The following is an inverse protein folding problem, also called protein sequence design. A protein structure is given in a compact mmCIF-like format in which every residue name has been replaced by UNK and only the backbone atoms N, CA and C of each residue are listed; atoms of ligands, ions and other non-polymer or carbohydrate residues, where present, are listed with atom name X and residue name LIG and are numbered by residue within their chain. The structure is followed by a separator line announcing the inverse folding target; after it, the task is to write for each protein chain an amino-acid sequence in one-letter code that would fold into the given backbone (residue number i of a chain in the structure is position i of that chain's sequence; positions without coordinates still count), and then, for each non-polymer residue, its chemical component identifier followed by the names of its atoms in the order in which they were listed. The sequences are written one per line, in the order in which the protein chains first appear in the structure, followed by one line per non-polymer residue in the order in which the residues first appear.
data_IF_441210072726
#
_entry.id   IF_441210072726
#
_cell.length_a   1.000
_cell.length_b   1.000
_cell.length_c   1.000
_cell.angle_alpha   90.00
_cell.angle_beta   90.00
_cell.angle_gamma   90.00
#
_symmetry.space_group_name_H-M   'P 1'
#
loop_
_entity.id
_entity.type
_entity.pdbx_description
1 polymer ?
#
# COMPACT_ATOMS: atom_id res chain seq x y z
N UNK A 1 -1.27 -46.28 -2.43
CA UNK A 1 -0.66 -44.82 -1.21
C UNK A 1 -0.79 -45.22 -0.34
N UNK A 2 0.37 -45.48 0.77
CA UNK A 2 0.73 -45.81 1.73
C UNK A 2 -0.02 -44.77 2.71
N UNK A 3 0.00 -44.93 3.85
CA UNK A 3 -0.79 -43.69 4.82
C UNK A 3 0.63 -42.77 5.49
N UNK A 4 0.56 -41.71 5.65
CA UNK A 4 1.75 -40.65 6.00
C UNK A 4 2.08 -41.03 7.46
N UNK A 5 3.32 -41.21 7.53
CA UNK A 5 3.91 -41.78 8.73
C UNK A 5 3.23 -40.43 10.08
N UNK A 6 3.72 -41.23 11.10
CA UNK A 6 3.08 -40.36 12.48
C UNK A 6 4.03 -39.30 12.89
N UNK A 7 5.47 -39.14 12.20
CA UNK A 7 6.13 -37.95 11.58
C UNK A 7 5.90 -37.01 11.18
N UNK A 8 5.34 -37.33 9.61
CA UNK A 8 5.51 -36.56 8.95
C UNK A 8 3.75 -35.91 9.08
N UNK A 9 2.98 -36.73 10.07
CA UNK A 9 1.65 -35.60 10.77
C UNK A 9 2.29 -34.73 11.80
N UNK A 10 2.92 -35.16 12.75
CA UNK A 10 3.20 -34.29 13.19
C UNK A 10 4.14 -32.70 13.03
N UNK A 11 5.12 -32.74 11.91
CA UNK A 11 5.67 -31.88 10.79
C UNK A 11 4.77 -31.48 10.45
N UNK A 12 3.65 -31.71 9.54
CA UNK A 12 2.42 -30.72 8.60
C UNK A 12 1.60 -30.14 9.99
N UNK A 13 1.15 -30.67 11.04
CA UNK A 13 0.38 -29.53 11.94
C UNK A 13 1.63 -28.76 12.54
N UNK A 14 2.63 -28.94 13.20
CA UNK A 14 3.44 -27.46 13.28
C UNK A 14 3.70 -26.82 12.33
N UNK A 15 3.92 -27.05 10.92
CA UNK A 15 3.74 -26.39 9.81
C UNK A 15 2.74 -25.22 9.56
N UNK A 16 1.14 -25.72 10.22
CA UNK A 16 0.41 -25.28 9.98
C UNK A 16 -0.22 -24.21 10.61
N UNK A 17 0.08 -24.59 11.72
CA UNK A 17 0.26 -23.44 12.64
C UNK A 17 1.43 -22.50 12.90
N UNK A 18 2.41 -23.11 12.24
CA UNK A 18 3.14 -21.20 11.92
C UNK A 18 2.57 -20.62 10.92
N UNK A 19 1.99 -21.10 9.69
CA UNK A 19 1.31 -20.47 8.77
C UNK A 19 0.07 -19.48 9.12
N UNK A 20 -0.86 -20.07 10.22
CA UNK A 20 -1.77 -19.67 10.81
C UNK A 20 -1.66 -18.68 11.82
N UNK A 21 -0.27 -18.59 12.76
CA UNK A 21 0.13 -17.94 13.54
C UNK A 21 1.21 -16.46 12.58
N UNK A 22 1.50 -16.71 11.33
CA UNK A 22 1.79 -15.47 10.66
C UNK A 22 0.84 -14.51 10.25
N UNK A 23 -0.48 -15.28 9.49
CA UNK A 23 -1.73 -14.93 9.76
C UNK A 23 -1.82 -13.61 10.32
N UNK A 24 -1.97 -14.44 11.18
CA UNK A 24 -3.14 -13.51 12.77
C UNK A 24 -1.87 -12.56 13.25
N UNK A 25 -0.68 -12.91 13.16
CA UNK A 25 0.59 -11.95 13.61
C UNK A 25 0.75 -10.49 12.21
N UNK A 26 0.23 -10.88 11.16
CA UNK A 26 0.23 -9.90 10.22
C UNK A 26 -1.01 -9.16 10.60
N UNK A 27 -1.98 -9.87 10.65
CA UNK A 27 -3.24 -9.09 10.71
C UNK A 27 -3.51 -8.21 12.61
N UNK A 28 -2.63 -8.75 13.07
CA UNK A 28 -2.70 -7.96 14.20
C UNK A 28 -1.97 -6.65 14.31
N UNK A 29 -0.45 -6.78 13.42
CA UNK A 29 0.22 -6.23 13.12
C UNK A 29 -0.66 -4.85 12.04
N UNK A 30 -1.55 -5.04 11.00
CA UNK A 30 -1.97 -3.86 10.72
C UNK A 30 -3.02 -3.37 11.29
N UNK A 31 -3.79 -4.19 12.09
CA UNK A 31 -4.82 -3.37 13.31
C UNK A 31 -4.11 -2.41 14.30
N UNK A 32 -2.68 -2.74 14.73
CA UNK A 32 -2.00 -1.95 15.58
C UNK A 32 -1.53 -0.76 15.06
N UNK A 33 -1.00 -0.64 13.48
CA UNK A 33 -0.73 0.44 12.86
C UNK A 33 -2.16 1.29 12.25
N UNK A 34 -3.52 0.84 12.44
CA UNK A 34 -4.31 1.51 12.11
C UNK A 34 -5.01 2.23 13.24
N UNK A 35 -4.90 1.18 14.50
CA UNK A 35 -5.32 1.95 15.56
C UNK A 35 -4.17 3.17 16.13
N UNK A 36 -2.28 2.74 16.11
CA UNK A 36 -1.76 4.16 16.36
C UNK A 36 -2.41 5.00 15.29
N UNK A 37 -2.36 4.85 13.96
CA UNK A 37 -2.17 6.38 13.05
C UNK A 37 -3.48 6.73 12.59
N UNK A 38 -4.95 5.95 13.16
CA UNK A 38 -6.03 6.34 12.98
C UNK A 38 -6.23 7.35 14.26
N UNK A 39 -5.56 6.52 15.77
CA UNK A 39 -6.17 7.47 17.06
C UNK A 39 -5.02 8.69 16.92
N UNK A 40 -4.18 8.64 16.54
CA UNK A 40 -3.47 10.12 16.25
C UNK A 40 -4.17 11.34 15.71
N UNK A 41 -4.77 10.62 14.31
CA UNK A 41 -5.33 11.41 13.21
C UNK A 41 -6.66 11.72 14.13
N UNK A 42 -7.66 11.30 14.90
CA UNK A 42 -8.77 11.68 15.44
C UNK A 42 -8.33 12.16 16.90
N UNK A 43 -7.31 12.22 17.49
CA UNK A 43 -6.76 13.18 18.51
C UNK A 43 -6.05 14.16 17.45
N UNK A 44 -5.55 14.53 16.81
CA UNK A 44 -5.51 16.08 15.83
C UNK A 44 -6.83 16.72 15.77
N UNK A 45 -7.63 15.64 14.63
CA UNK A 45 -9.01 16.30 14.54
C UNK A 45 -9.99 16.87 15.88
N UNK A 46 -9.86 15.98 16.73
CA UNK A 46 -10.25 16.89 18.38
C UNK A 46 -9.80 18.05 18.54
N UNK A 47 -8.36 18.00 18.80
CA UNK A 47 -7.50 18.83 19.11
C UNK A 47 -7.71 20.22 18.29
N UNK A 48 -7.76 20.03 16.99
CA UNK A 48 -7.74 21.26 15.37
C UNK A 48 -9.37 22.07 16.02
N UNK A 49 -10.32 20.70 16.22
CA UNK A 49 -11.68 21.41 16.41
C UNK A 49 -12.31 21.96 17.45
N UNK A 50 -11.38 21.83 18.47
CA UNK A 50 -11.03 22.42 19.93
C UNK A 50 -10.70 23.42 19.33
N UNK A 51 -9.73 23.94 18.83
CA UNK A 51 -8.90 24.78 18.45
C UNK A 51 -9.90 26.24 17.87
N UNK A 52 -10.46 25.50 16.92
CA UNK A 52 -11.28 26.36 15.65
C UNK A 52 -13.05 26.83 16.67
N UNK A 53 -13.02 26.43 17.93
CA UNK A 53 -14.08 26.67 18.56
C UNK A 53 -14.23 27.66 19.90
N UNK A 54 -12.91 27.36 20.08
CA UNK A 54 -12.42 27.79 21.62
C UNK A 54 -11.88 29.06 21.27
N UNK A 55 -10.60 28.93 20.11
CA UNK A 55 -9.58 30.32 20.03
C UNK A 55 -9.83 31.07 18.71
N UNK A 56 -10.45 30.50 18.11
CA UNK A 56 -10.86 31.55 16.78
C UNK A 56 -11.63 32.42 16.94
N UNK A 57 -12.67 32.50 17.89
CA UNK A 57 -13.78 33.83 18.40
C UNK A 57 -13.01 34.51 19.04
N UNK A 58 -11.99 34.08 19.82
CA UNK A 58 -11.24 35.34 21.09
C UNK A 58 -9.73 35.67 20.06
N UNK A 59 -9.43 35.24 19.56
CA UNK A 59 -8.07 35.84 18.40
C UNK A 59 -8.49 37.66 17.89
N UNK A 60 -10.03 37.83 17.32
CA UNK A 60 -10.12 38.79 16.48
C UNK A 60 -10.78 39.98 17.58
N UNK A 61 -11.16 39.42 18.81
CA UNK A 61 -11.51 40.62 19.72
C UNK A 61 -10.24 41.33 20.47
N UNK A 62 -9.64 40.60 20.14
CA UNK A 62 -8.12 40.87 21.27
C UNK A 62 -7.07 41.27 20.57
N UNK A 63 -7.05 41.92 19.39
CA UNK A 63 -6.36 42.49 18.24
C UNK A 63 -4.96 43.59 18.78
N UNK A 64 -5.42 44.36 20.19
CA UNK A 64 -4.62 45.32 20.24
C UNK A 64 -3.67 45.23 21.34
N UNK A 65 -4.10 44.51 22.23
CA UNK A 65 -3.14 44.01 23.66
C UNK A 65 -2.35 43.18 23.72
N UNK A 66 -2.12 42.42 22.43
CA UNK A 66 -1.48 41.35 22.74
C UNK A 66 -1.20 40.70 21.01
N UNK A 67 -0.71 41.38 20.43
CA UNK A 67 -0.80 40.80 18.87
C UNK A 67 0.17 39.69 18.60
N UNK A 68 1.68 39.30 19.50
CA UNK A 68 2.26 38.34 19.17
C UNK A 68 1.36 36.97 19.81
N UNK A 69 0.68 37.18 20.59
CA UNK A 69 -0.20 35.97 21.46
C UNK A 69 -1.20 35.52 20.32
N UNK A 70 -2.19 36.40 20.01
CA UNK A 70 -3.14 36.61 18.85
C UNK A 70 -2.84 35.56 17.49
N UNK A 71 -1.26 36.44 16.84
CA UNK A 71 -0.88 35.37 15.73
C UNK A 71 -0.65 34.37 16.04
N UNK A 72 0.33 34.19 17.41
CA UNK A 72 0.84 32.94 17.59
C UNK A 72 -0.58 31.33 17.86
N UNK A 73 -1.85 32.16 18.61
CA UNK A 73 -3.04 31.36 18.41
C UNK A 73 -3.50 30.97 17.18
N UNK A 74 -3.51 31.65 16.00
CA UNK A 74 -3.87 31.71 14.61
C UNK A 74 -3.16 31.30 14.11
N UNK A 75 -1.50 30.68 13.58
CA UNK A 75 -0.74 30.06 13.43
C UNK A 75 -0.59 28.53 13.73
N UNK A 76 -1.31 28.62 15.23
CA UNK A 76 -0.89 27.38 15.80
C UNK A 76 -2.71 26.27 15.23
N UNK A 77 -3.60 27.40 15.34
CA UNK A 77 -4.82 26.54 14.91
C UNK A 77 -4.58 26.40 13.48
N UNK A 78 -4.08 27.03 12.52
CA UNK A 78 -3.83 27.06 11.12
C UNK A 78 -3.06 25.67 11.26
N UNK A 79 -1.84 25.65 11.61
CA UNK A 79 -0.72 24.61 11.64
C UNK A 79 -1.67 23.50 12.33
N UNK A 80 -2.26 23.32 13.30
CA UNK A 80 -3.17 21.93 13.33
C UNK A 80 -4.02 21.30 12.63
N UNK A 81 -4.80 22.38 12.06
CA UNK A 81 -5.82 21.72 10.95
C UNK A 81 -4.92 21.00 9.73
N UNK A 82 -3.89 21.87 9.75
CA UNK A 82 -2.88 21.75 8.32
C UNK A 82 -2.42 19.83 8.88
N UNK A 83 -1.46 20.25 10.02
CA UNK A 83 -1.26 18.95 10.18
C UNK A 83 -2.46 17.51 10.57
N UNK A 84 -3.79 17.77 10.61
CA UNK A 84 -4.62 17.08 10.97
C UNK A 84 -4.86 16.33 8.88
N UNK A 85 -5.11 17.98 8.40
CA UNK A 85 -5.48 16.90 6.67
C UNK A 85 -4.16 16.34 6.48
N UNK A 86 -2.91 16.71 7.05
CA UNK A 86 -1.60 15.91 6.28
C UNK A 86 -1.62 14.43 6.19
N UNK A 87 -2.10 14.02 8.18
CA UNK A 87 -2.31 13.25 8.46
C UNK A 87 -3.38 12.15 7.76
N UNK A 88 -4.34 13.21 7.33
CA UNK A 88 -5.93 12.63 6.75
C UNK A 88 -4.93 11.80 5.55
N UNK A 89 -4.15 12.01 4.84
CA UNK A 89 -3.46 10.80 3.68
C UNK A 89 -2.39 9.95 4.22
N UNK A 90 -2.57 10.73 4.76
CA UNK A 90 -0.90 8.97 5.76
C UNK A 90 -1.73 7.89 6.33
N UNK A 91 -2.80 8.15 7.17
CA UNK A 91 -3.80 7.24 7.83
C UNK A 91 -4.17 5.93 7.39
N UNK A 92 -4.92 6.26 6.10
CA UNK A 92 -5.18 5.08 5.22
C UNK A 92 -4.35 4.12 4.93
N UNK A 93 -4.30 2.88 4.77
CA UNK A 93 -3.77 1.72 4.69
C UNK A 93 -4.65 1.46 2.98
N UNK A 94 -3.67 1.20 2.10
CA UNK A 94 -4.11 1.07 0.53
C UNK A 94 -5.46 0.47 0.24
N UNK A 95 -6.06 -0.57 1.11
CA UNK A 95 -7.17 -1.50 0.42
C UNK A 95 -8.40 -1.12 1.69
N UNK A 96 -8.19 0.16 2.34
CA UNK A 96 -9.06 0.34 3.65
C UNK A 96 -10.18 1.69 3.23
N UNK A 97 -10.93 1.35 2.02
CA UNK A 97 -11.41 2.35 2.05
C UNK A 97 -13.06 2.65 2.41
N UNK A 98 -13.27 1.88 3.63
CA UNK A 98 -14.09 2.65 4.77
C UNK A 98 -13.59 3.68 6.02
N UNK A 99 -12.11 3.15 6.12
CA UNK A 99 -11.52 4.03 6.74
C UNK A 99 -11.11 5.52 5.89
N UNK A 100 -11.06 5.40 5.11
CA UNK A 100 -10.41 6.15 3.59
C UNK A 100 -12.19 7.46 3.78
N UNK A 101 -13.30 6.15 3.26
CA UNK A 101 -14.69 7.20 3.87
C UNK A 101 -14.98 7.90 4.92
N UNK A 102 -14.99 7.00 5.75
CA UNK A 102 -14.70 7.87 7.16
C UNK A 102 -13.68 9.21 7.29
N UNK A 103 -12.25 9.05 6.94
CA UNK A 103 -11.60 10.16 7.21
C UNK A 103 -12.45 11.28 6.05
N UNK A 104 -12.54 11.05 5.08
CA UNK A 104 -13.50 12.61 4.07
C UNK A 104 -14.69 12.97 4.51
N UNK A 105 -15.35 11.82 4.97
CA UNK A 105 -16.31 12.12 5.73
C UNK A 105 -16.46 13.07 6.90
N UNK A 106 -15.65 12.79 8.13
CA UNK A 106 -15.09 13.70 8.98
C UNK A 106 -14.16 14.87 8.13
N UNK A 107 -13.32 14.83 7.41
CA UNK A 107 -12.87 16.40 6.68
C UNK A 107 -14.06 17.38 6.38
N UNK A 108 -15.64 16.61 5.80
CA UNK A 108 -16.48 17.50 5.35
C UNK A 108 -17.86 17.98 6.46
N UNK A 109 -17.29 17.43 7.70
CA UNK A 109 -17.90 17.82 8.74
C UNK A 109 -16.76 18.77 9.61
N UNK A 110 -16.02 18.52 9.67
CA UNK A 110 -14.72 19.96 10.45
C UNK A 110 -14.31 20.82 9.43
N UNK A 111 -15.01 21.08 7.60
CA UNK A 111 -15.08 22.31 6.94
C UNK A 111 -15.93 22.71 7.20
N UNK A 112 -17.22 22.29 7.28
CA UNK A 112 -18.72 22.16 7.58
C UNK A 112 -18.93 23.29 9.04
N UNK A 113 -18.24 22.69 10.11
CA UNK A 113 -18.49 23.31 11.34
C UNK A 113 -17.54 24.46 11.47
N UNK A 114 -16.02 24.78 10.05
CA UNK A 114 -15.51 25.82 10.31
C UNK A 114 -16.13 27.25 10.10
N UNK A 115 -17.06 26.52 8.74
CA UNK A 115 -17.76 28.10 7.99
C UNK A 115 -19.05 27.96 9.16
N UNK A 116 -19.05 27.23 9.63
CA UNK A 116 -20.80 27.65 11.03
C UNK A 116 -20.33 28.75 11.93
N UNK A 117 -18.79 28.17 12.27
CA UNK A 117 -18.04 29.42 12.89
C UNK A 117 -18.14 30.77 12.40
N UNK A 118 -17.50 30.70 11.09
CA UNK A 118 -17.60 31.97 10.93
C UNK A 118 -19.04 33.22 10.38
N UNK A 119 -19.82 32.04 10.25
CA UNK A 119 -21.29 32.41 9.66
C UNK A 119 -22.30 33.08 11.10
N UNK A 120 -21.51 32.39 12.11
CA UNK A 120 -22.04 32.62 13.82
C UNK A 120 -22.00 34.34 14.04
N UNK A 121 -20.44 34.36 13.59
CA UNK A 121 -19.92 35.62 13.36
C UNK A 121 -20.43 37.08 13.14
N UNK A 122 -21.14 36.97 11.46
CA UNK A 122 -21.61 37.41 10.67
C UNK A 122 -23.36 38.07 11.58
N UNK A 123 -24.24 37.05 11.51
CA UNK A 123 -25.16 36.82 12.64
C UNK A 123 -25.32 38.13 13.92
N UNK A 124 -23.78 38.05 14.56
CA UNK A 124 -23.90 38.37 15.70
C UNK A 124 -23.28 39.67 15.77
N UNK A 125 -22.95 40.58 14.00
CA UNK A 125 -21.61 41.38 14.08
C UNK A 125 -21.92 42.41 13.07
N UNK A 126 -22.89 41.79 11.98
CA UNK A 126 -23.52 42.15 10.65
C UNK A 126 -23.49 44.00 10.61
N UNK A 127 -23.53 44.76 11.33
CA UNK A 127 -23.64 45.93 11.21
C UNK A 127 -22.01 46.82 11.44
N UNK A 128 -21.45 46.17 11.62
CA UNK A 128 -19.56 46.49 11.94
C UNK A 128 -19.26 45.87 10.94
N UNK A 129 -19.64 44.81 9.90
CA UNK A 129 -18.57 44.45 9.13
C UNK A 129 -18.41 45.25 8.29
N UNK A 130 -16.88 45.40 7.33
CA UNK A 130 -16.32 46.06 6.04
C UNK A 130 -16.49 45.13 5.14
N UNK A 131 -16.76 45.74 3.89
CA UNK A 131 -16.60 45.27 2.23
C UNK A 131 -15.43 44.35 2.66
N UNK A 132 -14.33 44.46 3.28
CA UNK A 132 -13.46 43.72 3.34
C UNK A 132 -13.76 42.14 3.80
N UNK A 133 -14.29 42.17 5.14
CA UNK A 133 -14.54 40.99 5.92
C UNK A 133 -15.71 40.20 4.95
N UNK A 134 -16.53 41.05 4.28
CA UNK A 134 -17.36 40.64 3.73
C UNK A 134 -16.63 39.17 2.71
N UNK A 135 -15.85 40.21 2.00
CA UNK A 135 -14.80 39.02 0.97
C UNK A 135 -14.05 38.54 1.36
N UNK A 136 -13.27 38.30 2.37
CA UNK A 136 -13.02 37.21 3.30
C UNK A 136 -13.64 35.95 3.38
N UNK A 137 -14.72 36.41 4.10
CA UNK A 137 -15.76 35.65 4.15
C UNK A 137 -16.55 35.00 3.18
N UNK A 138 -16.72 35.10 1.94
CA UNK A 138 -17.29 34.68 0.89
C UNK A 138 -15.97 34.33 0.01
N UNK A 139 -14.99 34.09 -0.30
CA UNK A 139 -13.68 33.29 -0.54
C UNK A 139 -13.87 32.60 0.43
N UNK A 140 -13.60 32.60 1.67
CA UNK A 140 -13.59 31.44 2.48
C UNK A 140 -14.59 30.42 2.62
N UNK A 141 -15.61 30.75 2.12
CA UNK A 141 -17.34 29.90 1.67
C UNK A 141 -16.78 29.43 0.64
N UNK A 142 -16.04 29.57 -0.50
CA UNK A 142 -16.10 29.55 -2.03
C UNK A 142 -15.49 28.42 -1.84
N UNK A 143 -13.87 28.24 -0.67
CA UNK A 143 -13.15 27.35 -0.57
C UNK A 143 -13.35 26.43 0.40
N UNK A 144 -14.46 26.84 1.01
CA UNK A 144 -15.02 25.14 1.92
C UNK A 144 -16.16 24.34 1.14
N UNK A 145 -17.05 25.16 -0.11
CA UNK A 145 -17.70 24.39 -0.73
C UNK A 145 -16.80 23.51 -1.84
N UNK A 146 -15.48 24.45 -2.45
CA UNK A 146 -14.87 23.39 -3.44
C UNK A 146 -14.42 21.93 -2.77
N UNK A 147 -14.08 21.99 -1.69
CA UNK A 147 -13.06 21.03 -0.87
C UNK A 147 -14.12 20.19 0.20
N UNK A 148 -14.93 20.37 0.26
CA UNK A 148 -16.10 19.41 0.59
C UNK A 148 -16.66 19.08 -0.80
N UNK A 149 -17.02 19.54 -1.84
CA UNK A 149 -17.05 18.88 -3.20
C UNK A 149 -16.22 18.23 -3.70
N UNK A 150 -14.99 18.15 -3.37
CA UNK A 150 -14.54 17.57 -4.02
C UNK A 150 -14.16 15.92 -2.61
N UNK A 151 -14.10 16.41 -1.95
CA UNK A 151 -14.21 14.86 -0.68
C UNK A 151 -15.57 13.91 -1.27
N UNK A 152 -16.37 14.78 -0.79
CA UNK A 152 -17.57 13.90 -1.23
C UNK A 152 -17.13 13.24 -2.56
N UNK A 153 -17.07 14.13 -3.75
CA UNK A 153 -16.78 13.02 -5.47
C UNK A 153 -15.36 12.07 -4.72
N UNK A 154 -14.48 12.54 -3.76
CA UNK A 154 -13.58 11.29 -3.50
C UNK A 154 -14.78 9.96 -3.20
N UNK A 155 -15.38 10.15 -1.94
CA UNK A 155 -16.11 8.99 -1.49
C UNK A 155 -17.33 8.18 -2.17
N UNK A 156 -16.96 8.62 -3.69
CA UNK A 156 -17.86 8.06 -4.06
C UNK A 156 -17.54 6.51 -5.16
N UNK A 157 -16.03 6.91 -5.13
CA UNK A 157 -15.48 6.31 -5.71
C UNK A 157 -15.06 5.36 -5.10
N UNK A 158 -15.16 3.30 -5.81
CA UNK A 158 -15.32 2.26 -5.62
C UNK A 158 -13.96 1.86 -5.40
N UNK A 159 -12.93 2.25 -5.84
CA UNK A 159 -11.81 2.06 -5.96
C UNK A 159 -10.61 2.11 -4.88
N UNK A 160 -10.24 1.15 -4.11
CA UNK A 160 -9.52 2.21 -2.80
C UNK A 160 -8.35 3.17 -3.75
N UNK A 161 -7.62 2.49 -4.77
CA UNK A 161 -6.57 3.25 -5.41
C UNK A 161 -6.81 4.58 -5.62
N UNK A 162 -8.32 4.61 -6.56
CA UNK A 162 -8.72 5.95 -6.85
C UNK A 162 -9.14 6.82 -6.16
N UNK A 163 -9.40 6.77 -4.95
CA UNK A 163 -9.84 7.20 -3.23
C UNK A 163 -8.74 7.49 -3.05
N UNK A 164 -7.95 7.01 -2.48
CA UNK A 164 -6.67 7.30 -2.12
C UNK A 164 -5.87 8.30 -2.99
N UNK A 165 -6.02 8.80 -4.44
CA UNK A 165 -5.42 9.70 -5.17
C UNK A 165 -6.31 10.77 -5.22
N UNK A 166 -7.46 11.23 -5.25
CA UNK A 166 -8.70 11.98 -4.91
C UNK A 166 -8.55 12.31 -3.06
N UNK A 167 -8.15 11.99 -2.36
CA UNK A 167 -8.00 12.31 -0.95
C UNK A 167 -6.77 13.18 -1.16
N UNK A 168 -5.73 12.86 -2.12
CA UNK A 168 -4.61 13.42 -2.09
C UNK A 168 -4.59 14.80 -2.90
N UNK A 169 -5.31 14.59 -4.38
CA UNK A 169 -5.91 15.75 -4.89
C UNK A 169 -6.65 16.93 -4.46
N UNK A 170 -7.40 16.07 -2.86
CA UNK A 170 -8.04 17.08 -2.17
C UNK A 170 -6.86 17.88 -0.98
N UNK A 171 -6.63 17.38 -0.95
CA UNK A 171 -5.18 18.04 -0.23
C UNK A 171 -4.75 19.11 -0.63
N UNK A 172 -4.08 18.79 -2.05
CA UNK A 172 -3.18 20.07 -2.72
C UNK A 172 -4.12 21.27 -3.07
N UNK A 173 -5.32 20.40 -3.53
CA UNK A 173 -6.85 21.75 -3.59
C UNK A 173 -7.24 22.75 -2.42
N UNK A 174 -6.99 21.98 -1.48
CA UNK A 174 -7.19 22.68 0.07
C UNK A 174 -5.84 23.72 0.27
N UNK A 175 -4.42 23.28 0.34
CA UNK A 175 -3.80 23.88 0.57
C UNK A 175 -3.54 25.16 -0.72
N UNK A 176 -3.69 25.08 -1.70
CA UNK A 176 -3.59 26.16 -2.76
C UNK A 176 -4.65 27.02 -2.45
N UNK A 177 -5.94 26.85 -2.32
CA UNK A 177 -6.84 27.63 -1.81
C UNK A 177 -6.70 27.91 -0.36
N UNK A 178 -6.19 27.52 0.52
CA UNK A 178 -5.59 28.18 1.67
C UNK A 178 -4.68 29.07 1.65
N UNK A 179 -3.80 28.98 0.74
CA UNK A 179 -2.40 29.77 0.09
C UNK A 179 -3.34 30.83 -0.67
N UNK A 180 -3.57 30.89 -1.14
CA UNK A 180 -4.17 31.77 -2.22
C UNK A 180 -5.29 33.07 -1.64
N UNK A 181 -6.33 32.23 -0.19
CA UNK A 181 -7.19 32.51 0.37
C UNK A 181 -6.07 33.98 1.29
N UNK A 182 -5.25 32.96 2.16
CA UNK A 182 -4.31 34.22 2.99
C UNK A 182 -3.38 35.31 2.16
N UNK A 183 -3.20 34.67 1.02
CA UNK A 183 -2.82 36.08 0.54
C UNK A 183 -3.63 37.42 -0.23
N UNK A 184 -4.46 36.62 -0.43
CA UNK A 184 -6.22 37.90 -0.90
C UNK A 184 -5.87 38.35 -0.04
N UNK A 185 -6.81 37.95 1.17
CA UNK A 185 -7.00 38.50 2.59
C UNK A 185 -5.65 39.42 2.69
N UNK A 186 -4.46 39.36 3.23
CA UNK A 186 -3.54 40.24 2.95
C UNK A 186 -3.11 41.67 2.70
N UNK A 187 -3.72 41.54 0.52
CA UNK A 187 -3.67 42.23 -0.13
C UNK A 187 -4.87 43.01 -0.04
N UNK A 188 -6.07 42.69 0.55
CA UNK A 188 -7.40 43.44 0.84
C UNK A 188 -7.48 43.92 1.81
N UNK A 189 -6.71 43.85 3.24
CA UNK A 189 -5.80 44.30 3.84
C UNK A 189 -5.44 45.50 3.88
N UNK A 190 -4.54 45.38 3.18
CA UNK A 190 -3.77 46.66 2.75
C UNK A 190 -4.57 47.66 2.07
N UNK A 191 -5.39 47.05 1.35
CA UNK A 191 -6.27 48.16 0.29
C UNK A 191 -6.83 48.80 1.07
N UNK A 192 -7.72 48.13 2.18
CA UNK A 192 -8.33 48.94 3.29
C UNK A 192 -7.95 50.01 4.16
N UNK A 193 -6.83 49.19 4.44
CA UNK A 193 -6.82 50.09 6.33
C UNK A 193 -5.31 51.05 5.45
N UNK A 194 -4.95 51.22 4.62
CA UNK A 194 -3.95 51.73 4.41
C UNK A 194 -2.14 51.83 5.26
N UNK A 195 -1.42 52.61 4.99
CA UNK A 195 0.25 51.93 5.54
C UNK A 195 0.05 52.15 7.35
N UNK A 196 -0.66 52.68 7.80
CA UNK A 196 -0.61 52.80 9.21
C UNK A 196 -0.06 51.18 10.02
N UNK A 197 -0.79 50.04 9.67
CA UNK A 197 -0.20 48.51 10.74
C UNK A 197 0.34 47.49 9.68
N UNK A 198 1.47 48.24 8.24
CA UNK A 198 1.78 47.19 7.60
C UNK A 198 2.67 45.82 8.24
N UNK A 199 3.41 46.23 9.86
CA UNK A 199 4.02 45.28 10.16
C UNK A 199 2.63 43.95 10.98
N UNK A 200 1.89 44.74 11.49
CA UNK A 200 0.29 44.08 11.90
C UNK A 200 0.34 42.88 10.59
N UNK A 201 -0.19 43.51 9.74
CA UNK A 201 -0.76 42.83 8.32
C UNK A 201 0.18 41.76 7.42
N UNK A 202 1.86 41.99 8.23
CA UNK A 202 2.62 40.93 7.15
C UNK A 202 2.43 40.11 8.62
N UNK A 203 2.83 39.86 9.77
CA UNK A 203 2.58 38.78 11.06
C UNK A 203 1.36 37.91 10.33
N UNK A 204 -0.19 38.39 10.19
CA UNK A 204 -0.95 37.65 9.96
C UNK A 204 -1.33 36.81 8.69
N UNK A 205 -0.26 37.55 7.37
CA UNK A 205 -0.20 37.10 6.33
C UNK A 205 0.93 35.82 6.27
N UNK A 206 2.09 35.87 7.08
CA UNK A 206 2.67 35.15 7.53
C UNK A 206 2.61 33.76 8.09
N UNK A 207 1.59 34.42 8.97
CA UNK A 207 0.67 33.36 10.65
C UNK A 207 -0.40 32.27 9.95
N UNK A 208 -0.95 32.94 8.45
CA UNK A 208 -2.09 32.04 7.77
C UNK A 208 -1.41 31.41 6.31
N UNK A 209 -0.36 32.09 5.85
CA UNK A 209 0.42 31.42 4.67
C UNK A 209 1.50 30.24 4.93
N UNK A 210 2.13 30.18 5.78
CA UNK A 210 3.16 29.54 5.90
C UNK A 210 2.63 28.06 6.50
N UNK A 211 1.87 27.90 7.40
CA UNK A 211 1.03 25.93 7.50
C UNK A 211 0.88 25.88 5.99
N UNK A 212 -0.31 26.51 5.71
CA UNK A 212 -0.26 25.81 3.85
C UNK A 212 0.59 25.57 3.02
N UNK A 213 1.34 26.64 3.00
CA UNK A 213 2.41 26.46 2.52
C UNK A 213 3.62 25.51 2.38
N UNK A 214 3.60 25.33 3.92
CA UNK A 214 4.65 23.76 4.22
C UNK A 214 3.73 22.73 3.49
N UNK A 215 2.35 22.73 3.96
CA UNK A 215 1.90 21.11 3.82
C UNK A 215 1.95 21.54 2.13
N UNK A 216 1.48 22.46 1.38
CA UNK A 216 1.77 22.28 -0.31
C UNK A 216 3.16 21.74 -0.80
N UNK A 217 4.61 22.43 -0.26
CA UNK A 217 5.71 21.65 -0.42
C UNK A 217 5.29 20.07 0.22
N UNK A 218 5.26 19.86 0.98
CA UNK A 218 5.36 17.99 1.61
C UNK A 218 4.24 17.49 0.84
N UNK A 219 3.29 17.81 0.12
CA UNK A 219 2.13 17.13 -0.92
C UNK A 219 2.50 17.20 -2.08
N UNK A 220 3.54 18.36 -2.77
CA UNK A 220 4.02 18.45 -4.01
C UNK A 220 4.70 16.79 -4.60
N UNK A 221 5.74 16.28 -2.86
CA UNK A 221 6.73 15.32 -3.68
C UNK A 221 5.83 13.96 -2.83
N UNK A 222 5.34 12.99 -3.69
CA UNK A 222 4.88 12.16 -3.88
C UNK A 222 5.69 10.52 -3.17
N UNK A 223 7.39 11.14 -3.62
CA UNK A 223 8.57 10.38 -2.87
C UNK A 223 8.30 10.49 -1.20
N UNK A 224 8.64 12.01 -1.50
CA UNK A 224 8.62 12.07 0.65
C UNK A 224 7.24 11.43 1.51
N UNK A 225 5.69 11.60 0.25
CA UNK A 225 4.66 10.78 1.02
C UNK A 225 5.09 9.34 1.69
N UNK A 226 5.84 8.68 0.26
CA UNK A 226 5.96 7.47 0.34
C UNK A 226 7.08 6.96 1.78
N UNK A 227 7.90 8.05 1.76
CA UNK A 227 9.24 7.93 2.51
C UNK A 227 8.28 8.13 3.67
N UNK A 228 7.47 9.22 4.21
CA UNK A 228 7.00 9.52 5.46
C UNK A 228 6.04 8.50 5.88
N UNK A 229 5.33 7.62 5.06
CA UNK A 229 4.28 6.45 5.23
C UNK A 229 5.43 5.37 5.98
N UNK A 230 6.40 5.37 4.93
CA UNK A 230 7.38 4.18 5.34
C UNK A 230 8.13 3.93 6.77
N UNK A 231 8.24 5.43 7.02
CA UNK A 231 8.80 5.34 8.20
C UNK A 231 7.49 5.41 9.64
N UNK A 232 6.42 5.92 9.16
CA UNK A 232 5.73 5.97 10.19
C UNK A 232 5.38 4.41 10.57
N UNK A 233 5.32 3.46 9.37
CA UNK A 233 5.15 2.04 9.65
C UNK A 233 6.59 1.67 10.14
N UNK A 234 7.81 2.17 10.09
CA UNK A 234 8.55 1.27 10.62
C UNK A 234 9.12 1.60 12.23
N UNK A 235 8.60 3.12 12.48
CA UNK A 235 7.69 3.68 14.01
C UNK A 235 7.13 2.45 14.44
N UNK A 236 6.09 1.81 14.44
CA UNK A 236 4.57 1.49 14.91
C UNK A 236 5.60 -0.03 15.00
N UNK A 237 6.21 -0.09 13.83
CA UNK A 237 6.20 -2.17 13.39
C UNK A 237 7.94 -2.48 13.78
N UNK A 238 8.38 -2.22 15.08
CA UNK A 238 9.87 -3.01 15.07
C UNK A 238 11.07 -3.78 14.83
N UNK A 239 10.12 -4.77 14.12
CA UNK A 239 10.57 -6.12 14.13
C UNK A 239 10.12 -6.83 12.30
N UNK A 240 11.07 -7.33 11.77
CA UNK A 240 11.14 -7.50 10.21
C UNK A 240 10.14 -8.69 10.19
N UNK A 241 10.04 -9.81 11.23
CA UNK A 241 9.16 -10.86 11.08
C UNK A 241 7.52 -9.85 11.14
N UNK A 242 6.84 -9.05 12.11
CA UNK A 242 6.03 -8.44 12.21
C UNK A 242 5.67 -7.65 10.62
N UNK A 243 6.19 -7.13 9.96
CA UNK A 243 6.45 -6.51 8.58
C UNK A 243 6.22 -7.71 7.29
N UNK A 244 7.21 -9.00 7.45
CA UNK A 244 6.56 -9.85 6.53
C UNK A 244 5.14 -10.66 6.78
N UNK A 245 4.93 -10.59 8.15
CA UNK A 245 3.61 -11.16 8.26
C UNK A 245 2.71 -10.08 7.98
N UNK A 246 2.52 -8.51 8.46
CA UNK A 246 1.54 -7.82 7.74
C UNK A 246 1.35 -8.07 6.37
N UNK A 247 2.76 -7.75 5.33
CA UNK A 247 2.49 -8.13 4.25
C UNK A 247 1.78 -9.23 3.46
N UNK A 248 1.97 -10.68 4.08
CA UNK A 248 1.19 -11.81 3.93
C UNK A 248 -0.12 -11.60 4.02
N UNK A 249 -0.69 -11.14 5.14
CA UNK A 249 -1.84 -10.74 5.51
C UNK A 249 -2.39 -9.79 4.69
N UNK A 250 -1.84 -8.35 3.62
CA UNK A 250 -2.06 -7.75 2.88
C UNK A 250 -2.88 -8.98 1.77
N UNK A 251 -1.94 -9.43 1.35
CA UNK A 251 -1.69 -10.82 0.05
C UNK A 251 -3.09 -11.36 0.59
N UNK A 252 -2.94 -11.94 1.23
CA UNK A 252 -4.25 -13.04 1.63
C UNK A 252 -5.84 -12.20 1.78
N UNK A 253 -5.30 -10.42 2.42
CA UNK A 253 -6.63 -9.92 2.22
C UNK A 253 -7.36 -10.07 4.03
N UNK A 254 -9.20 -9.77 3.84
CA UNK A 254 -9.27 -9.45 5.07
C UNK A 254 -10.51 -10.89 5.18
N UNK A 255 -10.63 -11.31 6.69
CA UNK A 255 -11.18 -12.81 6.47
C UNK A 255 -10.35 -13.65 7.60
N UNK A 256 -11.19 -14.56 8.00
CA UNK A 256 -9.89 -15.65 9.18
C UNK A 256 -9.16 -16.34 8.51
N UNK A 257 -7.78 -16.37 9.23
CA UNK A 257 -6.74 -16.88 8.73
C UNK A 257 -7.33 -18.50 8.51
N UNK A 258 -7.56 -19.30 9.15
CA UNK A 258 -7.89 -20.55 9.32
C UNK A 258 -9.16 -20.92 8.21
N UNK A 259 -10.11 -20.01 7.92
CA UNK A 259 -10.62 -19.99 6.36
C UNK A 259 -9.74 -20.28 4.96
N UNK A 260 -8.97 -19.56 5.00
CA UNK A 260 -8.11 -19.27 4.08
C UNK A 260 -7.17 -20.24 4.19
N UNK A 261 -6.17 -20.49 5.04
CA UNK A 261 -5.57 -22.07 5.43
C UNK A 261 -6.46 -23.37 4.91
N UNK A 262 -8.03 -23.44 5.28
CA UNK A 262 -8.37 -24.71 4.84
C UNK A 262 -8.59 -24.89 3.49
N UNK A 263 -9.14 -23.13 3.02
CA UNK A 263 -8.84 -23.21 1.26
C UNK A 263 -7.86 -23.52 0.60
N UNK A 264 -7.17 -22.97 1.14
CA UNK A 264 -5.74 -23.32 0.59
C UNK A 264 -5.28 -24.59 0.71
N UNK A 265 -5.75 -25.38 1.73
CA UNK A 265 -4.89 -26.79 1.97
C UNK A 265 -6.20 -27.94 1.02
N UNK A 266 -7.31 -27.43 0.61
CA UNK A 266 -8.09 -28.35 0.02
C UNK A 266 -7.99 -27.91 -1.32
N UNK A 267 -7.50 -27.19 -2.13
CA UNK A 267 -7.19 -27.01 -2.88
C UNK A 267 -5.49 -26.76 -3.67
N UNK A 268 -4.93 -27.37 -2.70
CA UNK A 268 -3.12 -27.26 -3.08
C UNK A 268 -3.14 -28.58 -3.72
N UNK A 269 -2.32 -28.41 -4.87
CA UNK A 269 -2.21 -29.61 -5.78
C UNK A 269 -0.66 -29.75 -6.39
N UNK A 270 -0.33 -30.78 -6.62
CA UNK A 270 0.84 -30.74 -7.39
C UNK A 270 1.00 -32.10 -8.63
N UNK A 271 1.86 -31.85 -9.60
CA UNK A 271 1.96 -33.17 -10.61
C UNK A 271 3.47 -33.41 -10.34
N UNK A 272 3.88 -34.56 -10.31
CA UNK A 272 5.45 -35.23 -10.79
C UNK A 272 5.67 -34.60 -12.27
N UNK A 273 6.98 -34.85 -11.83
CA UNK A 273 7.79 -33.22 -13.06
C UNK A 273 7.75 -34.39 -14.45
N UNK A 274 7.63 -35.76 -14.33
CA UNK A 274 7.80 -36.63 -15.69
C UNK A 274 6.69 -36.55 -16.36
N UNK A 275 5.30 -35.84 -15.76
CA UNK A 275 4.02 -35.54 -16.17
C UNK A 275 3.78 -34.56 -17.29
N UNK A 276 4.34 -33.14 -17.18
CA UNK A 276 4.85 -32.30 -17.48
C UNK A 276 5.90 -32.58 -18.89
N UNK A 277 4.90 -31.91 -20.39
CA UNK A 277 5.57 -32.03 -21.45
C UNK A 277 6.03 -30.89 -21.86
N UNK A 278 6.74 -31.20 -22.90
CA UNK A 278 7.62 -29.63 -23.64
C UNK A 278 6.56 -28.43 -24.08
N UNK A 279 5.31 -29.37 -24.55
CA UNK A 279 3.81 -28.47 -25.06
C UNK A 279 3.46 -27.90 -24.25
N UNK A 280 3.03 -28.32 -22.74
CA UNK A 280 2.95 -27.99 -21.49
C UNK A 280 3.58 -26.60 -21.61
N UNK A 281 5.20 -26.64 -21.86
CA UNK A 281 5.64 -24.90 -21.37
C UNK A 281 5.92 -24.46 -22.49
N UNK A 282 5.91 -24.67 -23.70
CA UNK A 282 5.34 -23.80 -24.87
C UNK A 282 4.11 -22.91 -25.43
N UNK A 283 3.36 -23.87 -24.87
CA UNK A 283 1.79 -22.69 -25.12
C UNK A 283 1.78 -21.95 -24.07
N UNK A 284 1.61 -20.65 -24.33
CA UNK A 284 1.33 -19.85 -23.26
C UNK A 284 -0.12 -18.74 -23.35
N UNK A 285 -1.06 -20.03 -23.65
CA UNK A 285 -2.28 -19.80 -23.58
C UNK A 285 -3.15 -20.58 -21.77
N UNK A 286 -3.82 -20.37 -21.49
CA UNK A 286 -4.51 -21.00 -20.24
C UNK A 286 -5.10 -21.85 -21.33
N UNK A 287 -4.91 -23.30 -20.26
CA UNK A 287 -5.45 -24.76 -20.69
C UNK A 287 -6.32 -24.96 -19.37
N UNK A 288 -7.89 -25.16 -19.33
CA UNK A 288 -8.48 -26.16 -18.14
C UNK A 288 -8.49 -27.35 -18.16
N UNK A 289 -8.00 -27.87 -19.39
CA UNK A 289 -7.93 -29.36 -19.15
C UNK A 289 -6.41 -30.53 -18.27
N UNK A 290 -5.14 -29.09 -18.48
CA UNK A 290 -3.89 -29.14 -17.69
C UNK A 290 -4.54 -29.33 -16.33
N UNK A 291 -5.24 -28.60 -15.58
CA UNK A 291 -5.38 -29.03 -13.81
C UNK A 291 -6.23 -30.62 -13.57
N UNK A 292 -6.64 -31.34 -14.57
CA UNK A 292 -7.07 -32.44 -14.41
C UNK A 292 -5.79 -33.17 -14.24
N UNK A 293 -4.39 -33.21 -15.02
CA UNK A 293 -3.57 -33.73 -14.81
C UNK A 293 -2.98 -33.50 -13.10
N UNK A 294 -2.97 -32.96 -12.71
CA UNK A 294 -2.45 -32.54 -11.22
C UNK A 294 -3.17 -33.21 -10.48
N UNK A 295 -2.61 -33.56 -8.65
CA UNK A 295 -3.58 -34.33 -8.00
C UNK A 295 -3.42 -33.25 -6.38
N UNK A 296 -4.56 -33.55 -6.00
CA UNK A 296 -4.24 -33.56 -4.36
C UNK A 296 -3.15 -33.50 -3.69
N UNK A 297 -2.43 -32.69 -2.94
CA UNK A 297 -1.68 -33.07 -1.93
C UNK A 297 -1.51 -32.44 -0.84
N UNK A 298 -1.07 -32.98 -0.01
CA UNK A 298 -0.60 -32.12 1.35
C UNK A 298 0.38 -31.17 1.67
N UNK A 299 -0.27 -29.86 2.13
CA UNK A 299 0.98 -28.54 2.08
C UNK A 299 1.72 -29.38 2.98
N UNK A 300 2.86 -29.39 2.25
CA UNK A 300 4.52 -29.39 3.06
C UNK A 300 5.35 -31.10 2.34
N UNK A 301 4.32 -31.35 1.72
CA UNK A 301 4.74 -32.67 0.59
C UNK A 301 4.91 -32.36 -0.21
N UNK A 302 5.21 -31.29 -0.94
CA UNK A 302 5.46 -30.93 -2.75
C UNK A 302 6.93 -30.52 -2.34
N UNK A 303 7.37 -31.21 -3.33
CA UNK A 303 9.27 -30.73 -3.25
C UNK A 303 9.47 -29.07 -3.73
N UNK A 304 9.05 -29.02 -4.59
CA UNK A 304 9.37 -27.47 -5.62
C UNK A 304 8.36 -26.54 -5.82
N UNK A 305 7.96 -25.43 -5.33
CA UNK A 305 7.30 -24.50 -6.86
C UNK A 305 8.09 -23.93 -7.99
N UNK A 306 7.54 -24.18 -9.03
CA UNK A 306 8.48 -23.48 -10.54
C UNK A 306 8.03 -21.97 -10.63
N UNK A 307 8.92 -21.17 -10.44
CA UNK A 307 8.37 -20.13 -10.77
C UNK A 307 9.46 -19.74 -12.09
N UNK A 308 8.51 -19.53 -13.15
CA UNK A 308 9.27 -18.80 -14.28
C UNK A 308 8.21 -17.99 -14.98
N UNK A 309 8.55 -16.93 -16.11
CA UNK A 309 8.29 -16.44 -16.58
C UNK A 309 7.82 -17.13 -18.22
N UNK A 310 6.55 -16.75 -18.43
CA UNK A 310 5.67 -17.27 -19.55
C UNK A 310 6.49 -17.00 -21.02
N UNK A 311 6.99 -15.24 -21.01
CA UNK A 311 7.18 -14.52 -21.94
C UNK A 311 8.59 -15.35 -22.75
N UNK A 312 9.66 -15.88 -21.52
CA UNK A 312 10.59 -16.21 -21.70
C UNK A 312 10.53 -17.69 -22.82
N UNK A 313 11.66 -17.96 -23.57
CA UNK A 313 11.92 -18.56 -24.45
C UNK A 313 11.40 -20.48 -24.00
N UNK A 314 10.61 -21.09 -24.49
CA UNK A 314 10.14 -22.25 -23.90
C UNK A 314 11.17 -23.55 -23.71
N UNK A 315 12.26 -23.38 -25.19
CA UNK A 315 13.40 -24.39 -25.29
C UNK A 315 14.47 -24.27 -24.11
N UNK A 316 15.02 -23.13 -24.01
CA UNK A 316 16.40 -23.47 -22.51
C UNK A 316 15.63 -23.41 -21.49
N UNK A 317 14.04 -22.99 -20.86
CA UNK A 317 13.67 -23.66 -19.76
C UNK A 317 13.57 -24.58 -19.60
N UNK A 318 12.62 -25.17 -20.49
CA UNK A 318 12.44 -26.75 -20.23
C UNK A 318 14.00 -27.75 -20.32
N UNK A 319 14.75 -27.02 -21.32
CA UNK A 319 16.43 -27.61 -20.85
C UNK A 319 16.63 -27.51 -19.39
N UNK A 320 16.77 -26.15 -18.84
CA UNK A 320 17.43 -26.25 -17.82
C UNK A 320 16.18 -26.73 -16.74
N UNK A 321 14.97 -26.91 -16.45
CA UNK A 321 14.12 -27.69 -16.03
C UNK A 321 13.72 -29.27 -16.05
N UNK A 322 14.70 -29.72 -16.91
CA UNK A 322 15.23 -31.45 -16.92
C UNK A 322 16.38 -31.53 -16.57
N UNK A 323 17.13 -30.76 -16.53
CA UNK A 323 18.55 -30.84 -15.83
C UNK A 323 18.22 -30.57 -14.44
N UNK A 324 17.61 -29.49 -13.90
CA UNK A 324 17.22 -29.82 -12.21
C UNK A 324 16.81 -30.92 -12.02
N UNK A 325 15.35 -31.53 -12.74
CA UNK A 325 15.16 -32.49 -12.57
C UNK A 325 16.00 -34.00 -12.21
N UNK A 326 16.36 -33.98 -13.47
CA UNK A 326 18.12 -35.34 -13.28
C UNK A 326 18.70 -35.31 -12.05
N UNK A 327 18.94 -33.73 -11.53
CA UNK A 327 20.00 -33.91 -10.41
C UNK A 327 19.14 -34.17 -9.37
N UNK A 328 17.86 -33.72 -9.19
CA UNK A 328 16.99 -34.29 -8.07
C UNK A 328 16.71 -35.88 -8.02
N UNK A 329 16.11 -36.41 -9.45
CA UNK A 329 16.14 -37.97 -9.23
C UNK A 329 17.73 -38.86 -8.82
N UNK A 330 18.50 -37.96 -9.65
CA UNK A 330 20.06 -38.42 -9.03
C UNK A 330 19.84 -38.80 -7.75
N UNK A 331 19.72 -37.57 -6.65
CA UNK A 331 19.87 -37.19 -5.51
C UNK A 331 18.96 -37.96 -4.88
N UNK A 332 17.71 -38.26 -4.88
CA UNK A 332 16.75 -38.57 -4.20
C UNK A 332 15.18 -40.26 -4.37
N UNK A 333 16.64 -40.81 -5.79
CA UNK A 333 15.75 -41.92 -6.56
C UNK A 333 14.00 -42.01 -6.97
N UNK A 334 13.30 -40.71 -7.10
CA UNK A 334 12.26 -41.27 -7.04
C UNK A 334 11.91 -39.41 -8.22
N UNK A 335 11.29 -39.50 -8.84
CA UNK A 335 10.93 -38.24 -9.37
C UNK A 335 10.16 -36.89 -8.60
N UNK A 336 10.78 -35.89 -9.09
CA UNK A 336 10.20 -34.71 -8.18
C UNK A 336 8.52 -34.32 -7.97
N UNK A 337 7.92 -34.36 -7.06
CA UNK A 337 6.65 -33.16 -6.92
C UNK A 337 6.69 -31.88 -7.33
N UNK A 338 6.04 -30.79 -8.59
CA UNK A 338 6.36 -30.08 -8.78
C UNK A 338 4.70 -29.06 -8.34
N UNK A 339 4.66 -27.93 -8.18
CA UNK A 339 4.07 -26.80 -7.90
C UNK A 339 4.30 -26.19 -9.47
N UNK A 340 3.15 -26.23 -10.34
CA UNK A 340 3.76 -25.47 -11.38
C UNK A 340 2.33 -24.86 -11.76
N UNK A 341 1.87 -23.77 -12.07
CA UNK A 341 0.93 -22.69 -12.27
C UNK A 341 -0.13 -22.96 -13.29
N UNK A 342 0.70 -23.66 -14.83
CA UNK A 342 -0.37 -23.46 -15.37
C UNK A 342 -1.13 -25.21 -14.94
N UNK A 343 -0.44 -25.90 -14.41
CA UNK A 343 -1.53 -27.58 -14.00
C UNK A 343 -2.08 -27.55 -12.76
N UNK A 344 -1.32 -26.63 -11.95
CA UNK A 344 -1.79 -26.70 -10.61
C UNK A 344 -3.06 -25.14 -10.23
N UNK A 345 -2.80 -24.00 -10.83
CA UNK A 345 -4.21 -23.47 -10.69
C UNK A 345 -5.77 -23.53 -11.70
N UNK A 346 -6.91 -23.10 -11.00
CA UNK A 346 -7.98 -23.63 -11.53
C UNK A 346 -7.94 -21.99 -11.95
N UNK A 347 -7.75 -22.17 -13.70
CA UNK A 347 -8.09 -21.31 -14.51
C UNK A 347 -9.64 -20.59 -14.66
N UNK A 348 -10.35 -21.36 -14.38
CA UNK A 348 -11.72 -21.05 -13.95
C UNK A 348 -12.32 -19.90 -12.14
N UNK A 349 -10.96 -20.28 -11.81
CA UNK A 349 -11.20 -19.50 -10.44
C UNK A 349 -10.15 -18.80 -9.93
N UNK A 350 -9.21 -18.35 -10.94
CA UNK A 350 -7.94 -18.16 -10.28
C UNK A 350 -7.71 -16.81 -9.18
N UNK A 351 -8.72 -15.80 -9.42
CA UNK A 351 -8.70 -14.82 -8.01
C UNK A 351 -8.53 -15.57 -6.35
N UNK A 352 -9.31 -16.71 -6.26
CA UNK A 352 -9.24 -17.02 -4.88
C UNK A 352 -7.63 -18.09 -4.76
N UNK A 353 -7.27 -18.55 -5.82
CA UNK A 353 -5.39 -19.10 -6.28
C UNK A 353 -4.90 -18.34 -5.60
N UNK A 354 -5.10 -17.11 -6.47
CA UNK A 354 -3.93 -15.99 -6.18
C UNK A 354 -3.76 -15.76 -4.75
N UNK A 355 -5.05 -15.61 -3.84
CA UNK A 355 -5.35 -15.34 -2.19
C UNK A 355 -4.91 -16.19 -1.53
N UNK A 356 -4.69 -17.70 -1.84
CA UNK A 356 -3.80 -18.93 -1.62
C UNK A 356 -2.24 -19.10 -1.75
N UNK A 357 -1.74 -18.35 -2.95
CA UNK A 357 -0.42 -18.10 -3.04
C UNK A 357 0.40 -18.43 -2.09
N UNK A 358 0.57 -17.00 -1.47
CA UNK A 358 1.54 -17.30 -0.13
C UNK A 358 1.50 -18.53 0.60
N UNK A 359 -0.05 -19.00 0.83
CA UNK A 359 0.43 -20.60 1.22
C UNK A 359 0.62 -21.74 0.41
N UNK A 360 0.77 -21.47 -0.47
CA UNK A 360 1.07 -22.60 -1.84
C UNK A 360 2.58 -22.85 -1.97
N UNK A 361 3.46 -21.59 -1.56
CA UNK A 361 5.05 -20.95 -1.37
C UNK A 361 5.14 -22.13 -0.24
N UNK A 362 4.80 -21.30 0.55
CA UNK A 362 4.77 -22.07 2.31
C UNK A 362 4.42 -23.70 2.05
N UNK A 363 4.32 -24.06 1.29
CA UNK A 363 3.49 -25.76 1.19
C UNK A 363 4.76 -26.10 0.44
N UNK A 364 5.41 -26.11 -0.27
CA UNK A 364 6.25 -26.30 -0.95
C UNK A 364 7.88 -26.33 -0.11
N UNK A 365 8.46 -27.66 -0.03
CA UNK A 365 10.04 -27.41 0.16
C UNK A 365 11.28 -26.67 -0.46
N UNK A 366 11.04 -26.29 -1.51
CA UNK A 366 11.77 -25.65 -2.73
C UNK A 366 11.00 -24.24 -3.35
N UNK A 367 12.17 -23.52 -3.59
CA UNK A 367 11.64 -22.30 -5.03
C UNK A 367 12.88 -22.94 -5.85
N UNK A 368 12.46 -23.06 -7.46
CA UNK A 368 13.25 -23.28 -8.44
C UNK A 368 12.58 -22.45 -9.25
N UNK A 369 13.56 -21.11 -9.53
CA UNK A 369 13.33 -20.29 -10.54
C UNK A 369 14.46 -20.36 -11.50
N UNK A 370 13.63 -20.68 -12.77
CA UNK A 370 14.64 -20.35 -14.03
C UNK A 370 14.52 -18.78 -14.44
N UNK A 371 15.41 -18.08 -14.42
CA UNK A 371 15.69 -16.73 -14.68
C UNK A 371 15.91 -16.92 -15.88
N UNK A 372 15.07 -16.46 -16.78
CA UNK A 372 15.20 -15.62 -18.13
C UNK A 372 14.85 -14.57 -18.07
N UNK A 373 15.27 -13.85 -19.27
CA UNK A 373 15.38 -12.59 -19.31
C UNK A 373 14.36 -11.61 -19.10
N UNK A 374 13.39 -12.20 -19.06
CA UNK A 374 12.00 -11.32 -18.58
C UNK A 374 11.96 -11.89 -17.15
N UNK A 375 11.98 -12.69 -16.58
CA UNK A 375 12.00 -13.28 -15.46
C UNK A 375 11.85 -11.72 -14.45
N UNK A 376 13.04 -10.82 -14.43
CA UNK A 376 12.70 -9.66 -13.38
C UNK A 376 11.99 -8.51 -13.69
N UNK A 377 11.19 -8.15 -14.73
CA UNK A 377 10.52 -7.73 -15.72
C UNK A 377 8.83 -8.08 -15.32
N UNK A 378 8.46 -9.26 -14.63
CA UNK A 378 7.49 -9.47 -14.66
C UNK A 378 7.50 -9.96 -12.55
N UNK A 379 6.22 -8.90 -12.24
CA UNK A 379 5.65 -8.83 -11.06
C UNK A 379 5.67 -10.12 -10.30
N UNK A 380 4.19 -10.81 -11.28
CA UNK A 380 4.21 -12.29 -10.65
C UNK A 380 5.35 -12.88 -9.63
N UNK A 381 6.56 -12.99 -11.11
CA UNK A 381 7.38 -13.98 -10.38
C UNK A 381 8.67 -13.41 -9.31
N UNK A 382 8.52 -12.21 -9.16
CA UNK A 382 8.96 -11.38 -8.02
C UNK A 382 7.82 -11.62 -6.58
N UNK A 383 6.61 -11.88 -6.89
CA UNK A 383 5.94 -12.10 -5.79
C UNK A 383 5.85 -13.38 -5.13
N UNK A 384 5.86 -14.52 -6.23
CA UNK A 384 6.14 -15.68 -5.52
C UNK A 384 7.77 -15.46 -4.86
N UNK A 385 8.92 -15.62 -5.19
CA UNK A 385 10.58 -15.17 -4.73
C UNK A 385 10.11 -14.17 -3.06
N UNK A 386 9.62 -13.42 -3.21
CA UNK A 386 8.74 -12.56 -1.93
C UNK A 386 7.81 -13.34 -1.10
N UNK A 387 7.08 -14.01 -1.68
CA UNK A 387 6.04 -15.12 -0.23
C UNK A 387 6.55 -16.00 -0.14
N UNK A 388 7.57 -16.73 -0.56
CA UNK A 388 8.26 -17.74 -0.58
C UNK A 388 9.23 -17.20 1.10
N UNK A 389 10.26 -16.39 1.01
CA UNK A 389 10.78 -15.80 1.87
C UNK A 389 10.01 -15.42 2.75
N UNK A 390 9.22 -14.76 2.85
CA UNK A 390 8.07 -14.17 3.98
C UNK A 390 7.41 -15.27 4.26
N UNK A 391 7.36 -16.23 3.79
CA UNK A 391 6.11 -17.55 4.60
C UNK A 391 7.50 -18.38 5.18
N UNK A 392 8.69 -18.10 5.54
CA UNK A 392 9.68 -18.34 6.07
C UNK A 392 10.60 -19.67 5.06
N UNK A 393 10.97 -19.34 4.00
CA UNK A 393 11.70 -20.20 2.85
C UNK A 393 13.14 -19.54 3.11
N UNK A 394 13.91 -20.70 3.27
CA UNK A 394 15.30 -20.21 3.46
C UNK A 394 16.63 -19.67 1.89
N UNK A 395 16.78 -19.16 1.86
CA UNK A 395 17.33 -18.93 0.78
C UNK A 395 18.59 -20.48 0.17
N UNK A 396 18.53 -20.84 0.87
CA UNK A 396 19.18 -22.25 0.72
C UNK A 396 18.84 -23.13 0.20
N UNK A 397 17.02 -22.57 0.26
CA UNK A 397 16.08 -23.37 -0.49
C UNK A 397 15.45 -22.65 -1.48
N UNK A 398 16.59 -22.06 -2.48
CA UNK A 398 16.03 -21.29 -3.65
C UNK A 398 17.03 -21.88 -4.39
N UNK A 399 16.70 -22.47 -5.35
CA UNK A 399 17.61 -23.08 -6.57
C UNK A 399 17.20 -22.33 -7.81
N UNK A 400 18.43 -21.17 -8.29
CA UNK A 400 18.09 -20.15 -9.10
C UNK A 400 19.05 -20.37 -9.92
N UNK A 401 18.08 -20.72 -11.12
CA UNK A 401 19.17 -21.71 -12.69
C UNK A 401 18.38 -20.48 -13.75
N UNK A 402 19.70 -19.97 -14.18
CA UNK A 402 19.79 -18.85 -15.51
C UNK A 402 19.43 -19.68 -16.34
N UNK A 403 18.28 -18.99 -17.16
CA UNK A 403 18.20 -19.43 -18.61
C UNK A 403 18.64 -18.58 -19.91
N UNK A 404 19.79 -19.00 -20.26
CA UNK A 404 20.69 -18.41 -21.26
C UNK A 404 19.83 -18.28 -22.39
N UNK A 405 19.88 -17.23 -23.09
CA UNK A 405 19.29 -17.20 -24.33
C UNK A 405 20.41 -18.38 -25.59
N UNK A 406 19.68 -18.54 -26.61
CA UNK A 406 21.25 -19.78 -26.87
C UNK A 406 21.97 -19.28 -27.57
N UNK A 407 22.63 -18.01 -27.33
CA UNK A 407 24.30 -17.42 -27.97
C UNK A 407 24.63 -17.24 -26.69
N UNK A 408 24.44 -17.08 -24.91
CA UNK A 408 25.38 -16.74 -24.02
C UNK A 408 25.85 -18.03 -23.82
N UNK A 409 26.88 -17.57 -22.71
CA UNK A 409 27.70 -18.86 -21.98
C UNK A 409 27.15 -18.49 -20.64
N UNK A 410 27.05 -19.97 -20.10
CA UNK A 410 26.29 -19.57 -18.53
C UNK A 410 26.69 -18.70 -17.84
N UNK A 411 28.26 -18.45 -17.92
CA UNK A 411 28.46 -17.51 -16.47
C UNK A 411 28.20 -16.26 -17.15
N UNK A 412 28.51 -15.62 -18.16
CA UNK A 412 28.39 -14.63 -18.31
C UNK A 412 26.21 -13.63 -18.59
N UNK A 413 25.73 -15.19 -18.50
CA UNK A 413 23.98 -15.37 -17.77
C UNK A 413 24.13 -14.82 -16.45
N UNK A 414 24.85 -15.75 -15.57
CA UNK A 414 24.93 -15.32 -13.64
C UNK A 414 24.87 -14.24 -13.88
N UNK A 415 25.97 -13.49 -14.44
CA UNK A 415 26.79 -12.23 -13.85
C UNK A 415 25.56 -11.34 -14.59
N UNK A 416 25.13 -11.44 -15.80
CA UNK A 416 23.97 -10.42 -16.03
C UNK A 416 22.77 -10.22 -15.00
N UNK A 417 22.76 -11.63 -14.73
CA UNK A 417 20.86 -11.50 -14.06
C UNK A 417 21.66 -11.76 -12.27
N UNK A 418 22.51 -11.44 -11.98
CA UNK A 418 22.75 -10.87 -10.70
C UNK A 418 23.06 -9.33 -10.55
N UNK A 419 23.59 -8.75 -11.06
CA UNK A 419 23.37 -7.08 -11.98
C UNK A 419 22.33 -6.66 -12.11
N UNK A 420 21.25 -7.07 -12.56
CA UNK A 420 19.81 -7.31 -13.16
C UNK A 420 18.98 -7.37 -11.81
N UNK A 421 19.45 -7.50 -10.94
CA UNK A 421 18.98 -8.06 -9.44
C UNK A 421 19.40 -6.90 -8.02
N UNK A 422 20.80 -6.15 -8.65
CA UNK A 422 21.22 -4.68 -7.76
C UNK A 422 20.40 -3.28 -8.57
N UNK A 423 19.84 -3.56 -9.57
CA UNK A 423 19.29 -2.17 -10.38
C UNK A 423 17.42 -2.76 -9.91
N UNK A 424 16.77 -3.59 -9.65
CA UNK A 424 15.81 -4.02 -9.69
C UNK A 424 14.82 -2.90 -9.33
N UNK A 425 13.60 -2.39 -9.59
CA UNK A 425 12.77 -1.83 -9.25
C UNK A 425 11.14 -2.74 -9.40
N UNK A 426 10.48 -3.10 -8.58
CA UNK A 426 9.09 -3.61 -8.83
C UNK A 426 8.15 -2.94 -9.14
N UNK A 427 8.24 -1.42 -8.56
CA UNK A 427 7.20 -0.18 -9.92
C UNK A 427 7.55 -0.71 -11.25
N UNK A 428 8.47 -0.62 -11.43
CA UNK A 428 8.67 -0.92 -13.03
C UNK A 428 8.60 -2.11 -13.70
N UNK A 429 8.00 -3.06 -12.64
CA UNK A 429 7.64 -4.35 -13.54
C UNK A 429 6.34 -4.69 -14.46
N UNK A 430 6.02 -5.40 -15.36
CA UNK A 430 5.07 -5.41 -15.99
C UNK A 430 3.65 -6.84 -15.30
N UNK A 431 2.44 -6.20 -15.50
CA UNK A 431 1.29 -7.48 -14.73
C UNK A 431 0.54 -7.67 -16.28
N UNK A 432 0.10 -8.45 -16.15
CA UNK A 432 -1.39 -8.82 -17.12
C UNK A 432 -2.57 -7.86 -16.73
N UNK A 433 -2.66 -8.06 -14.92
CA UNK A 433 -3.77 -7.28 -14.70
C UNK A 433 -3.12 -6.02 -14.10
N UNK A 434 -3.98 -4.62 -14.79
CA UNK A 434 -3.31 -3.63 -13.72
C UNK A 434 -3.74 -3.30 -12.17
N UNK A 435 -5.40 -4.30 -12.00
CA UNK A 435 -5.91 -4.12 -10.73
C UNK A 435 -4.48 -5.20 -9.90
N UNK A 436 -4.35 -6.52 -10.52
CA UNK A 436 -3.52 -7.38 -9.56
C UNK A 436 -2.08 -6.34 -9.53
N UNK A 437 -1.44 -5.82 -10.11
CA UNK A 437 -0.39 -5.09 -10.15
C UNK A 437 -0.29 -3.70 -8.91
N UNK A 438 -1.64 -3.15 -8.99
CA UNK A 438 -1.84 -2.35 -8.18
C UNK A 438 -1.80 -3.07 -6.59
N UNK A 439 -2.59 -4.18 -6.28
CA UNK A 439 -2.77 -5.36 -5.15
C UNK A 439 -1.48 -5.29 -4.98
N UNK A 440 -0.83 -5.97 -5.80
CA UNK A 440 0.90 -6.66 -5.69
C UNK A 440 2.27 -5.73 -4.72
N UNK A 441 1.84 -4.37 -5.84
CA UNK A 441 2.94 -3.11 -5.30
C UNK A 441 2.16 -2.15 -3.84
N UNK A 442 0.75 -2.77 -3.45
CA UNK A 442 0.45 -2.56 -1.97
C UNK A 442 0.78 -3.74 -1.23
N UNK A 443 1.01 -4.67 -1.39
CA UNK A 443 1.40 -5.87 -0.68
C UNK A 443 3.55 -5.28 -0.59
N UNK A 444 4.13 -4.94 -1.77
CA UNK A 444 5.40 -4.80 -1.06
C UNK A 444 5.97 -4.09 -0.42
N UNK A 445 4.81 -2.36 -0.81
CA UNK A 445 5.04 -0.96 -0.12
C UNK A 445 4.50 -1.48 1.37
N UNK A 446 3.66 -2.24 2.14
CA UNK A 446 3.51 -2.82 3.24
C UNK A 446 4.42 -2.94 3.72
N UNK A 447 5.75 -3.68 3.26
CA UNK A 447 6.82 -4.64 3.83
C UNK A 447 7.85 -3.39 3.53
N UNK A 448 8.15 -3.21 2.64
CA UNK A 448 9.69 -2.14 2.67
C UNK A 448 9.22 -0.68 2.38
N UNK A 449 8.08 -0.63 2.36
CA UNK A 449 7.61 1.55 2.42
C UNK A 449 8.04 1.58 1.03
N UNK A 450 8.96 1.38 0.43
CA UNK A 450 9.32 1.89 -1.33
C UNK A 450 8.92 0.70 -2.36
N UNK A 451 9.17 0.50 -3.60
CA UNK A 451 9.30 -0.22 -4.55
C UNK A 451 10.93 -0.49 -5.08
N UNK A 452 11.05 0.42 -4.86
CA UNK A 452 13.01 0.07 -5.00
C UNK A 452 13.77 0.68 -4.21
#
# INVERSE_FOLDING_TARGET
MSAPNTQQLSETEVRSDQIIGTIRRGQSALRRIRCVVGGTWFGLSAVAAAACVFYLPDVIDILPENLILSVSKLFLAEALFDARLLMSSLAPLGDDTRFMQLVLGIDIVMFAARRFGMMRRLSVHWWVTSWSEWTDITVSMAKGVVCMGVAAWAMTRRDPEAMHTWLWRHLVVYATLDLFEACLSGLIMRLAEGDQDGSVISCLVIATAVPPGIMLYLVWDRRLLNWTQSQLRQWVDTTGATRAAASIACAIGPGDPRMVYRQARTQFRCVTLDCITFEDVLDNMPNSELYSRSSAITLGCCDAFISHSWHDDAGPKWDALQAWRAAFVQSHGREPTVWFDKLCIDQTNIENDLRCLPIYLGGCSRLVILSGPTYLSRLWCIMELFFFIMMGGRLSSVDLIPVAAKEDNEDDSMVTTMSSFKTFDAGACECFSEHDKKHMLSVIRTSFGSLG
#
